data_IF_918686046440
#
_entry.id   IF_918686046440
#
_cell.length_a   1.000
_cell.length_b   1.000
_cell.length_c   1.000
_cell.angle_alpha   90.00
_cell.angle_beta   90.00
_cell.angle_gamma   90.00
#
_symmetry.space_group_name_H-M   'P 1'
#
loop_
_entity.id
_entity.type
_entity.pdbx_description
1 polymer ?
#
# COMPACT_ATOMS: atom_id res chain seq x y z
N UNK A 1 14.16 47.55 -67.55
CA UNK A 1 13.59 48.27 -66.09
C UNK A 1 12.33 47.39 -66.10
N UNK A 2 12.77 47.04 -64.02
CA UNK A 2 11.88 46.68 -63.04
C UNK A 2 11.60 45.20 -63.18
N UNK A 3 12.19 45.00 -62.78
CA UNK A 3 12.25 44.01 -60.71
C UNK A 3 10.92 43.57 -60.70
N UNK A 4 11.03 42.26 -60.19
CA UNK A 4 10.58 41.44 -59.14
C UNK A 4 10.82 40.54 -59.20
N UNK A 5 11.70 40.35 -57.70
CA UNK A 5 12.12 39.23 -56.93
C UNK A 5 11.52 38.05 -56.09
N UNK A 6 11.65 37.10 -56.63
CA UNK A 6 10.43 36.00 -55.57
C UNK A 6 11.04 34.99 -55.24
N UNK A 7 11.38 35.72 -53.43
CA UNK A 7 11.98 34.81 -52.31
C UNK A 7 11.00 33.68 -51.87
N UNK A 8 11.54 32.84 -52.34
CA UNK A 8 10.85 31.84 -51.77
C UNK A 8 11.27 31.36 -50.36
N UNK A 9 10.04 31.99 -48.95
CA UNK A 9 10.85 31.66 -47.72
C UNK A 9 10.75 30.63 -47.00
N UNK A 10 11.66 29.64 -46.96
CA UNK A 10 12.48 28.94 -46.48
C UNK A 10 12.06 28.73 -44.58
N UNK A 11 10.78 28.93 -44.52
CA UNK A 11 10.08 28.85 -43.00
C UNK A 11 10.95 27.35 -42.08
N UNK A 12 11.78 27.38 -41.46
CA UNK A 12 12.39 27.10 -41.00
C UNK A 12 11.42 26.09 -39.46
N UNK A 13 11.24 24.61 -39.71
CA UNK A 13 10.45 23.98 -38.26
C UNK A 13 11.54 23.86 -37.17
N UNK A 14 12.00 24.76 -36.55
CA UNK A 14 12.01 25.06 -35.38
C UNK A 14 11.48 24.65 -34.57
N UNK A 15 11.12 23.34 -34.44
CA UNK A 15 10.06 22.75 -33.17
C UNK A 15 11.04 22.97 -31.88
N UNK A 16 11.14 23.52 -31.03
CA UNK A 16 11.74 23.28 -29.69
C UNK A 16 11.51 21.55 -29.22
N UNK A 17 13.01 20.96 -29.07
CA UNK A 17 13.18 19.44 -28.84
C UNK A 17 12.87 20.31 -27.08
N UNK A 18 12.25 20.80 -26.01
CA UNK A 18 12.85 21.91 -24.59
C UNK A 18 11.66 20.54 -23.78
N UNK A 19 10.76 19.77 -24.02
CA UNK A 19 9.52 19.15 -22.92
C UNK A 19 10.46 17.91 -22.53
N UNK A 20 11.41 17.01 -23.09
CA UNK A 20 11.90 15.95 -22.35
C UNK A 20 13.20 15.82 -21.35
N UNK A 21 13.41 16.86 -20.69
CA UNK A 21 14.57 17.05 -19.58
C UNK A 21 14.30 17.50 -18.06
N UNK A 22 13.14 16.75 -18.18
CA UNK A 22 12.92 16.98 -16.18
C UNK A 22 12.10 15.77 -16.23
N UNK A 23 12.07 14.77 -16.48
CA UNK A 23 11.53 13.47 -15.98
C UNK A 23 12.77 12.93 -14.60
N UNK A 24 12.61 13.74 -13.56
CA UNK A 24 13.35 13.14 -12.37
C UNK A 24 12.17 12.46 -11.74
N UNK A 25 13.05 10.77 -12.34
CA UNK A 25 12.64 9.76 -11.38
C UNK A 25 13.00 9.99 -10.03
N UNK A 26 11.52 10.27 -9.17
CA UNK A 26 12.13 10.75 -7.74
C UNK A 26 12.02 9.29 -7.25
N UNK A 27 12.85 8.64 -6.47
CA UNK A 27 13.20 7.77 -5.83
C UNK A 27 12.01 7.54 -4.84
N UNK A 28 10.60 6.84 -4.76
CA UNK A 28 9.75 6.81 -3.74
C UNK A 28 10.75 7.12 -1.92
N UNK A 29 10.14 8.21 -1.27
CA UNK A 29 10.72 8.08 -0.08
C UNK A 29 10.18 6.85 1.14
N UNK A 30 11.26 6.30 1.52
CA UNK A 30 10.72 5.30 2.44
C UNK A 30 10.35 5.73 3.98
N UNK A 31 8.83 5.03 4.50
CA UNK A 31 7.91 6.15 4.80
C UNK A 31 7.42 5.44 6.23
N UNK A 32 8.38 4.42 6.53
CA UNK A 32 8.18 3.25 7.54
C UNK A 32 9.32 2.83 8.26
N UNK A 33 9.46 2.64 9.52
CA UNK A 33 11.20 2.49 9.93
C UNK A 33 11.48 1.06 9.13
N UNK A 34 10.78 -0.19 9.01
CA UNK A 34 11.01 -1.39 8.38
C UNK A 34 11.36 -1.18 6.89
N UNK A 35 11.12 0.06 6.12
CA UNK A 35 11.66 0.56 4.83
C UNK A 35 13.25 0.91 5.00
N UNK A 36 12.64 1.88 5.45
CA UNK A 36 14.05 2.52 5.68
C UNK A 36 15.41 1.96 6.39
N UNK A 37 14.95 0.90 7.28
CA UNK A 37 15.76 0.16 7.68
C UNK A 37 16.15 -0.99 6.36
N UNK A 38 15.31 -1.30 5.59
CA UNK A 38 15.32 -2.35 4.29
C UNK A 38 16.09 -1.34 2.95
N UNK A 39 16.13 -0.16 3.21
CA UNK A 39 16.92 0.54 2.16
C UNK A 39 18.36 0.78 2.12
N UNK A 40 18.95 -0.02 3.61
CA UNK A 40 20.01 0.78 4.30
C UNK A 40 21.25 -0.24 3.33
N UNK A 41 22.12 0.65 2.90
CA UNK A 41 23.22 -0.15 2.21
C UNK A 41 24.62 -0.37 2.55
N UNK A 42 25.61 -1.36 2.33
CA UNK A 42 26.54 -1.76 3.14
C UNK A 42 26.75 -2.17 4.44
N UNK A 43 26.06 -2.26 5.28
CA UNK A 43 25.48 -3.06 6.19
C UNK A 43 24.92 -4.20 5.87
N UNK A 44 25.62 -5.05 6.84
CA UNK A 44 24.95 -6.76 6.83
C UNK A 44 23.57 -6.86 7.76
N UNK A 45 22.53 -7.24 7.59
CA UNK A 45 20.72 -7.52 7.57
C UNK A 45 20.50 -8.26 8.05
N UNK A 46 20.41 -8.64 9.08
CA UNK A 46 19.26 -10.18 8.68
C UNK A 46 18.02 -9.80 9.49
N UNK A 47 17.22 -10.99 8.67
CA UNK A 47 15.82 -10.54 8.21
C UNK A 47 15.03 -11.64 9.00
N UNK A 48 14.60 -11.52 10.44
CA UNK A 48 13.35 -12.48 11.12
C UNK A 48 12.36 -12.17 10.29
N UNK A 49 11.91 -13.46 9.63
CA UNK A 49 9.93 -13.55 9.25
C UNK A 49 9.39 -14.87 9.21
N UNK A 50 8.13 -14.36 10.09
CA UNK A 50 7.06 -15.55 9.88
C UNK A 50 5.66 -15.22 9.87
N UNK A 51 5.21 -16.13 8.81
CA UNK A 51 3.76 -16.37 8.46
C UNK A 51 2.72 -16.59 9.82
N UNK A 52 1.59 -15.09 9.69
CA UNK A 52 0.98 -15.75 11.34
C UNK A 52 -0.36 -16.31 10.30
N UNK A 53 -0.51 -15.76 9.25
CA UNK A 53 -1.80 -16.36 8.32
C UNK A 53 -2.07 -16.09 7.18
N UNK A 54 -3.60 -16.24 6.58
CA UNK A 54 -4.21 -15.86 5.42
C UNK A 54 -4.93 -16.02 5.26
N UNK A 55 -5.80 -14.78 5.31
CA UNK A 55 -7.38 -15.00 5.10
C UNK A 55 -8.17 -14.40 3.63
N UNK A 56 -8.67 -15.42 3.46
CA UNK A 56 -9.24 -15.63 1.95
C UNK A 56 -10.51 -14.66 1.74
N UNK A 57 -10.84 -13.89 0.83
CA UNK A 57 -11.49 -12.26 0.53
C UNK A 57 -12.38 -12.79 -0.32
N UNK A 58 -13.39 -12.44 -0.88
CA UNK A 58 -14.27 -12.02 -2.50
C UNK A 58 -13.23 -11.66 -3.37
N UNK A 59 -14.25 -12.66 -4.51
CA UNK A 59 -13.21 -12.41 -5.63
C UNK A 59 -12.31 -13.32 -5.99
N UNK A 60 -11.77 -14.19 -5.53
CA UNK A 60 -10.51 -15.17 -5.71
C UNK A 60 -9.53 -13.71 -4.91
N UNK A 61 -9.85 -13.08 -3.98
CA UNK A 61 -8.50 -12.06 -3.33
C UNK A 61 -8.16 -12.68 -2.26
N UNK A 62 -7.04 -12.69 -1.17
CA UNK A 62 -6.40 -12.45 0.04
C UNK A 62 -5.82 -11.58 0.80
N UNK A 63 -5.79 -11.95 2.19
CA UNK A 63 -4.60 -11.29 2.61
C UNK A 63 -3.65 -12.27 3.15
N UNK A 64 -2.18 -11.89 3.26
CA UNK A 64 -1.30 -12.56 4.13
C UNK A 64 -0.79 -11.43 5.51
N UNK A 65 -0.68 -11.74 6.43
CA UNK A 65 -0.55 -11.41 7.62
C UNK A 65 1.43 -11.92 7.73
N UNK A 66 2.49 -11.53 8.18
CA UNK A 66 3.68 -11.78 8.48
C UNK A 66 4.38 -10.87 9.33
N UNK A 67 4.77 -11.20 10.58
CA UNK A 67 5.76 -10.87 11.24
C UNK A 67 7.12 -10.43 10.97
N UNK A 68 7.90 -9.33 10.97
CA UNK A 68 9.14 -9.07 10.68
C UNK A 68 10.12 -8.75 11.95
N UNK A 69 11.38 -8.84 12.00
CA UNK A 69 12.58 -8.15 12.56
C UNK A 69 13.49 -8.26 11.71
N UNK A 70 13.83 -6.86 11.66
CA UNK A 70 15.42 -6.46 11.20
C UNK A 70 16.40 -5.98 12.00
N UNK A 71 17.35 -6.61 11.62
CA UNK A 71 18.39 -6.71 12.93
C UNK A 71 19.69 -6.19 11.92
N UNK A 72 20.24 -4.77 12.42
CA UNK A 72 21.50 -4.35 11.11
C UNK A 72 22.92 -4.69 12.46
N UNK A 73 23.47 -5.36 12.02
CA UNK A 73 24.62 -6.39 12.40
C UNK A 73 26.00 -5.55 12.63
N UNK A 74 25.65 -4.00 12.45
CA UNK A 74 27.00 -3.23 12.57
C UNK A 74 26.79 -2.87 14.09
N UNK A 75 25.76 -2.47 14.43
CA UNK A 75 25.13 -1.73 15.29
C UNK A 75 24.30 -2.23 16.30
N UNK A 76 23.77 -3.52 16.40
CA UNK A 76 23.13 -4.25 16.69
C UNK A 76 21.52 -3.74 16.91
N UNK A 77 21.03 -2.42 16.09
CA UNK A 77 19.63 -1.74 16.10
C UNK A 77 18.66 -3.31 15.53
N UNK A 78 17.34 -3.27 16.03
CA UNK A 78 16.44 -3.56 16.00
C UNK A 78 15.31 -2.90 15.25
N UNK A 79 14.46 -3.32 14.75
CA UNK A 79 13.53 -3.30 14.03
C UNK A 79 11.98 -4.33 13.72
N UNK A 80 11.05 -4.02 14.45
CA UNK A 80 9.78 -4.37 14.29
C UNK A 80 8.67 -4.22 13.76
N UNK A 81 7.86 -5.24 13.09
CA UNK A 81 6.99 -4.53 12.54
C UNK A 81 5.91 -5.56 11.88
N UNK A 82 5.29 -5.77 11.23
CA UNK A 82 4.18 -6.34 10.27
C UNK A 82 4.43 -6.15 9.05
N UNK A 83 4.16 -7.51 7.83
CA UNK A 83 3.83 -7.03 6.55
C UNK A 83 2.06 -7.55 6.14
N UNK A 84 1.67 -6.77 5.41
CA UNK A 84 0.39 -7.21 5.29
C UNK A 84 0.64 -7.35 3.18
N UNK A 85 0.31 -8.24 2.81
CA UNK A 85 0.49 -8.91 1.41
C UNK A 85 -1.14 -9.15 0.96
N UNK A 86 -1.17 -8.18 -0.23
CA UNK A 86 -3.03 -8.19 -0.49
C UNK A 86 -2.47 -9.13 -2.07
N UNK A 87 -3.35 -10.06 -2.23
CA UNK A 87 -3.25 -11.08 -3.82
C UNK A 87 -5.00 -11.19 -4.39
N UNK A 88 -4.42 -10.74 -5.58
CA UNK A 88 -5.73 -10.94 -6.48
C UNK A 88 -5.21 -12.07 -7.33
N UNK A 89 -6.16 -13.39 -7.45
CA UNK A 89 -6.15 -14.37 -8.98
C UNK A 89 -6.59 -13.30 -10.29
N UNK A 90 -6.26 -13.01 -11.24
CA UNK A 90 -6.87 -12.52 -12.73
C UNK A 90 -6.58 -12.91 -13.47
N UNK A 91 -6.41 -14.45 -13.54
CA UNK A 91 -6.54 -15.73 -14.05
C UNK A 91 -5.73 -15.59 -15.48
N UNK A 92 -4.58 -14.29 -15.85
CA UNK A 92 -3.40 -14.22 -17.07
C UNK A 92 -2.54 -13.94 -16.16
N UNK A 93 -2.44 -13.06 -14.72
CA UNK A 93 -1.24 -12.66 -13.98
C UNK A 93 -1.68 -12.45 -13.24
N UNK A 94 -1.76 -12.82 -11.75
CA UNK A 94 -2.11 -12.84 -10.29
C UNK A 94 -1.10 -11.59 -10.01
N UNK A 95 -1.76 -11.15 -9.30
CA UNK A 95 -1.42 -9.28 -8.96
C UNK A 95 -1.23 -9.36 -6.97
N UNK A 96 -0.04 -8.83 -6.62
CA UNK A 96 -0.12 -8.86 -5.21
C UNK A 96 1.03 -7.79 -4.94
N UNK A 97 0.73 -7.50 -3.80
CA UNK A 97 1.42 -6.15 -3.27
C UNK A 97 1.69 -5.96 -1.67
N UNK A 98 2.91 -5.79 -1.15
CA UNK A 98 3.06 -5.50 0.23
C UNK A 98 3.11 -4.56 0.28
N UNK A 99 2.36 -3.84 1.94
CA UNK A 99 2.44 -2.87 2.95
C UNK A 99 2.93 -3.46 4.13
N UNK A 100 3.94 -2.36 4.43
CA UNK A 100 5.03 -2.57 5.73
C UNK A 100 4.25 -1.54 6.72
N UNK A 101 4.14 -1.95 8.01
CA UNK A 101 3.49 -1.32 9.25
C UNK A 101 4.56 -1.54 10.20
N UNK A 102 4.92 -0.44 11.07
CA UNK A 102 5.74 -0.52 11.91
C UNK A 102 4.94 -1.13 13.30
N UNK A 103 5.76 -1.48 14.58
CA UNK A 103 5.21 -1.96 15.47
C UNK A 103 4.38 -0.92 16.40
N UNK A 104 5.00 0.29 16.08
CA UNK A 104 4.09 1.54 17.30
C UNK A 104 3.08 2.12 16.19
N UNK A 105 2.52 1.24 15.24
CA UNK A 105 0.98 1.75 14.11
C UNK A 105 0.19 0.37 13.92
N UNK A 106 1.07 -0.55 14.89
CA UNK A 106 0.18 -1.90 14.91
C UNK A 106 -1.39 -1.66 15.62
N UNK A 107 -1.15 -0.56 17.00
CA UNK A 107 -2.65 -0.73 17.71
C UNK A 107 -3.57 0.62 16.95
N UNK A 108 -2.93 1.05 16.41
CA UNK A 108 -3.98 2.06 15.75
C UNK A 108 -4.77 1.43 14.80
N UNK A 109 -3.87 0.41 13.85
CA UNK A 109 -4.39 -0.33 12.97
C UNK A 109 -5.43 -0.81 13.29
N UNK A 110 -5.24 -2.02 14.83
CA UNK A 110 -6.68 -2.78 14.96
C UNK A 110 -7.61 -1.73 15.42
N UNK A 111 -7.44 -0.31 16.09
CA UNK A 111 -8.47 0.27 16.28
C UNK A 111 -9.18 0.65 15.14
N UNK A 112 -8.25 1.17 14.06
CA UNK A 112 -9.07 1.87 12.52
C UNK A 112 -9.84 0.04 11.82
N UNK A 113 -9.29 -0.56 12.21
CA UNK A 113 -9.94 -1.91 11.53
C UNK A 113 -11.23 -2.19 12.37
N UNK A 114 -11.05 -1.52 13.43
CA UNK A 114 -12.74 -1.58 14.22
C UNK A 114 -13.38 -1.29 14.05
N UNK A 115 -12.85 0.31 13.88
CA UNK A 115 -14.06 1.52 13.59
C UNK A 115 -14.29 1.24 12.53
N UNK A 116 -14.07 0.84 10.99
CA UNK A 116 -14.11 0.75 9.75
C UNK A 116 -15.42 -0.93 9.74
N UNK A 117 -14.88 -1.50 10.35
CA UNK A 117 -16.29 -3.11 11.11
C UNK A 117 -17.61 -2.55 11.21
N UNK A 118 -17.49 -1.65 11.94
CA UNK A 118 -18.90 -1.02 12.39
C UNK A 118 -19.25 0.24 11.73
N UNK A 119 -18.84 1.02 10.79
CA UNK A 119 -19.32 1.97 9.54
C UNK A 119 -20.80 1.32 9.34
N UNK A 120 -21.65 2.17 9.04
CA UNK A 120 -23.18 1.62 8.46
C UNK A 120 -23.74 2.86 7.58
N UNK A 121 -24.72 2.50 7.06
CA UNK A 121 -25.33 3.21 5.73
C UNK A 121 -25.54 4.58 6.49
N UNK A 122 -26.04 4.77 7.25
CA UNK A 122 -26.24 5.72 8.35
C UNK A 122 -25.97 6.47 8.97
N UNK A 123 -24.26 6.35 8.66
CA UNK A 123 -23.12 7.62 9.25
C UNK A 123 -23.22 8.93 8.55
N UNK A 124 -24.19 9.09 8.05
CA UNK A 124 -23.66 10.21 7.19
C UNK A 124 -25.19 10.13 6.59
N UNK A 125 -25.83 11.50 6.52
CA UNK A 125 -27.16 11.65 5.67
C UNK A 125 -27.05 11.90 4.13
N UNK A 126 -26.15 12.01 3.41
CA UNK A 126 -25.66 11.82 2.24
C UNK A 126 -25.89 9.99 1.53
N UNK A 127 -26.22 10.06 0.49
CA UNK A 127 -26.21 8.91 -0.18
C UNK A 127 -25.44 7.99 -0.14
N UNK A 128 -24.18 8.53 -1.09
CA UNK A 128 -22.67 7.95 -1.14
C UNK A 128 -21.88 8.45 -0.17
N UNK A 129 -21.10 7.83 0.62
CA UNK A 129 -19.86 7.51 1.95
C UNK A 129 -18.88 6.25 1.48
N UNK A 130 -17.67 6.79 1.93
CA UNK A 130 -16.99 6.31 2.07
C UNK A 130 -15.90 6.15 3.40
N UNK A 131 -15.71 5.39 4.17
CA UNK A 131 -14.68 5.86 5.27
C UNK A 131 -13.31 5.28 4.75
N UNK A 132 -12.28 5.66 5.24
CA UNK A 132 -10.85 4.31 4.96
C UNK A 132 -9.70 5.07 6.43
N UNK A 133 -9.30 4.14 6.43
CA UNK A 133 -7.88 4.02 7.40
C UNK A 133 -6.88 3.62 6.29
N UNK A 134 -5.48 4.62 6.96
CA UNK A 134 -4.20 4.62 6.04
C UNK A 134 -3.30 4.37 6.74
N UNK A 135 -2.20 3.46 6.56
CA UNK A 135 -0.69 3.16 7.45
C UNK A 135 0.40 4.52 6.73
N UNK A 136 1.15 4.01 7.18
CA UNK A 136 2.31 4.99 6.51
C UNK A 136 3.01 4.41 5.12
N UNK A 137 2.75 2.88 5.34
CA UNK A 137 3.51 2.22 4.33
C UNK A 137 2.51 1.60 3.24
N UNK A 138 1.66 2.54 2.87
CA UNK A 138 0.52 2.33 1.98
C UNK A 138 -0.75 1.32 2.08
N UNK A 139 -0.99 1.00 3.38
CA UNK A 139 -1.63 0.23 3.40
C UNK A 139 -3.06 1.04 3.48
N UNK A 140 -4.67 0.29 2.98
CA UNK A 140 -5.82 1.32 2.93
C UNK A 140 -6.73 0.21 3.33
N UNK A 141 -7.08 0.77 4.49
CA UNK A 141 -9.04 -0.19 4.68
C UNK A 141 -9.84 0.70 4.19
N UNK A 142 -10.93 0.40 3.77
CA UNK A 142 -11.96 1.21 2.78
C UNK A 142 -13.23 0.76 3.15
N UNK A 143 -14.41 1.25 3.42
CA UNK A 143 -15.75 0.72 2.86
C UNK A 143 -15.66 1.38 1.42
N UNK A 144 -16.76 0.35 1.34
CA UNK A 144 -17.40 0.95 -0.16
C UNK A 144 -18.75 0.01 -0.06
N UNK A 145 -20.21 0.88 -0.70
CA UNK A 145 -21.23 0.63 -0.96
C UNK A 145 -21.67 -0.41 -2.57
N UNK A 146 -22.52 -1.19 -2.30
CA UNK A 146 -22.63 -1.67 -3.52
C UNK A 146 -24.65 -1.60 -3.20
N UNK A 147 -25.38 -0.67 -3.39
CA UNK A 147 -26.41 -0.19 -2.83
C UNK A 147 -26.10 -0.51 -1.54
N UNK A 148 -27.88 -1.17 -1.00
CA UNK A 148 -27.45 -0.99 0.91
C UNK A 148 -26.71 -1.39 1.56
N UNK A 149 -25.79 -2.44 0.37
CA UNK A 149 -24.60 -3.07 1.80
C UNK A 149 -23.57 -2.35 1.38
N UNK A 150 -22.91 -2.58 2.87
CA UNK A 150 -21.35 -1.70 2.84
C UNK A 150 -20.40 -2.80 2.68
N UNK A 151 -19.25 -3.10 2.66
CA UNK A 151 -18.47 -3.78 1.97
C UNK A 151 -17.17 -3.45 2.52
N UNK A 152 -15.73 -4.32 2.49
CA UNK A 152 -14.96 -3.25 2.80
C UNK A 152 -13.65 -4.01 1.74
N UNK A 153 -12.72 -2.93 1.91
CA UNK A 153 -11.37 -3.58 0.73
C UNK A 153 -10.50 -3.50 1.68
N UNK A 154 -9.13 -4.27 1.09
CA UNK A 154 -8.07 -4.02 1.69
C UNK A 154 -6.74 -4.26 0.82
N UNK A 155 -6.61 -2.80 0.95
CA UNK A 155 -5.80 -2.90 0.02
C UNK A 155 -4.05 -2.24 0.30
N UNK A 156 -3.21 -2.91 0.00
CA UNK A 156 -1.72 -2.07 -0.46
C UNK A 156 -1.22 -1.71 -1.77
N UNK A 157 -0.31 -0.86 -1.35
CA UNK A 157 0.44 0.37 -2.31
C UNK A 157 -0.06 1.10 -2.75
N UNK A 158 0.77 2.50 -3.79
CA UNK A 158 0.56 3.47 -4.29
C UNK A 158 0.11 3.05 -5.44
N UNK A 159 1.24 2.70 -6.31
CA UNK A 159 1.32 2.61 -7.93
C UNK A 159 1.53 1.37 -8.21
N UNK A 160 0.18 0.53 -8.38
CA UNK A 160 -0.12 -0.83 -9.23
C UNK A 160 -0.45 -1.64 -8.04
N UNK A 161 -1.53 -0.61 -6.82
CA UNK A 161 -2.21 -1.17 -5.59
C UNK A 161 -2.90 -2.50 -6.28
N UNK A 162 -3.11 -3.46 -4.76
CA UNK A 162 -3.54 -4.98 -5.25
C UNK A 162 -4.91 -4.87 -4.02
N UNK A 163 -5.59 -4.47 -4.54
CA UNK A 163 -7.58 -4.98 -3.53
C UNK A 163 -7.92 -6.21 -2.70
N UNK A 164 -7.80 -6.59 -2.07
CA UNK A 164 -8.52 -7.94 -1.53
C UNK A 164 -10.05 -7.10 -0.87
N UNK A 165 -11.38 -8.07 -1.26
CA UNK A 165 -12.27 -7.33 -1.23
C UNK A 165 -13.05 -8.72 0.00
N UNK A 166 -14.02 -7.79 1.19
CA UNK A 166 -14.20 -8.55 2.27
C UNK A 166 -16.14 -8.23 2.41
N UNK A 167 -16.57 -9.19 3.08
CA UNK A 167 -17.90 -8.50 4.03
C UNK A 167 -17.30 -7.58 4.90
N UNK A 168 -18.14 -6.68 4.83
CA UNK A 168 -17.46 -5.85 6.50
C UNK A 168 -17.27 -6.31 7.54
N UNK A 169 -18.10 -7.69 7.47
CA UNK A 169 -18.06 -8.44 8.91
C UNK A 169 -17.06 -9.40 9.50
N UNK A 170 -16.29 -9.62 8.09
CA UNK A 170 -15.12 -10.41 7.81
C UNK A 170 -13.64 -9.89 8.40
N UNK A 171 -14.22 -8.63 8.13
CA UNK A 171 -12.34 -7.82 8.86
C UNK A 171 -12.27 -8.06 10.25
N UNK A 172 -13.05 -8.58 10.93
CA UNK A 172 -12.64 -9.30 12.18
C UNK A 172 -11.49 -10.45 12.29
N UNK A 173 -11.39 -10.98 11.07
CA UNK A 173 -10.75 -12.21 10.60
C UNK A 173 -9.06 -11.29 10.59
N UNK A 174 -9.08 -10.50 10.21
CA UNK A 174 -8.09 -9.80 9.45
C UNK A 174 -7.44 -9.26 10.66
N UNK A 175 -8.20 -8.53 11.45
CA UNK A 175 -8.02 -7.68 13.00
C UNK A 175 -7.59 -9.11 14.10
N UNK A 176 -7.98 -10.20 14.08
CA UNK A 176 -7.32 -11.35 14.77
C UNK A 176 -6.57 -11.88 14.13
N UNK A 177 -5.52 -11.99 12.87
CA UNK A 177 -4.47 -12.30 12.35
C UNK A 177 -3.60 -11.23 13.08
N UNK A 178 -3.66 -9.55 12.79
CA UNK A 178 -2.82 -8.88 13.22
C UNK A 178 -2.70 -8.69 14.72
N UNK A 179 -3.69 -8.96 15.64
CA UNK A 179 -3.80 -9.31 17.23
C UNK A 179 -2.36 -10.44 17.27
N UNK A 180 -3.00 -11.39 16.79
CA UNK A 180 -1.89 -12.75 16.89
C UNK A 180 -0.24 -12.43 16.61
N UNK A 181 -0.06 -11.43 15.22
CA UNK A 181 1.35 -11.42 14.81
C UNK A 181 1.85 -10.39 15.99
N UNK A 182 0.62 -9.47 16.46
CA UNK A 182 1.32 -8.62 17.15
C UNK A 182 1.95 -8.94 19.07
N UNK A 183 0.93 -9.78 18.96
CA UNK A 183 1.66 -10.86 20.08
C UNK A 183 2.84 -11.96 19.92
N UNK A 184 2.87 -12.22 18.99
CA UNK A 184 4.33 -12.73 18.46
C UNK A 184 5.30 -11.73 18.41
N UNK A 185 5.33 -10.40 18.10
CA UNK A 185 6.30 -9.73 18.25
C UNK A 185 6.68 -9.53 19.55
N UNK A 186 5.68 -9.59 20.48
CA UNK A 186 6.05 -8.95 21.66
C UNK A 186 6.64 -10.46 22.29
N UNK A 187 6.33 -11.31 22.30
CA UNK A 187 7.01 -12.67 22.43
C UNK A 187 9.03 -12.35 22.06
N UNK A 188 9.16 -12.21 21.30
CA UNK A 188 10.60 -12.10 20.56
C UNK A 188 11.66 -10.70 20.55
N UNK A 189 11.01 -9.44 21.47
CA UNK A 189 10.94 -8.22 21.41
C UNK A 189 11.99 -8.20 22.51
#
# INVERSE_FOLDING_TARGET
MKKTILALALSAFFIPASNAANLKDSVPEAKTKLEQFSAKTGVVMIRGFQKIGTESGLYNTSVNVQTKEFTNVTDGTKEYGITIETFKEDGRYDKQHTSFIDYDEIDSLIEGIEYISKVKADVTQLEDFQADYKTKGDLEISTFSSGKKVMAAVSSGRIGSVAAYFNIEDLVNIKNLILKAKSKIEEVK
#
